data_IF_027562342829
#
_entry.id   IF_027562342829
#
_cell.length_a   1.000
_cell.length_b   1.000
_cell.length_c   1.000
_cell.angle_alpha   90.00
_cell.angle_beta   90.00
_cell.angle_gamma   90.00
#
_symmetry.space_group_name_H-M   'P 1'
#
loop_
_entity.id
_entity.type
_entity.pdbx_description
1 polymer ?
#
# COMPACT_ATOMS: atom_id res chain seq x y z
N UNK A 1 7.01 3.15 12.94
CA UNK A 1 5.85 4.12 13.44
C UNK A 1 4.94 4.43 12.49
N UNK A 2 3.72 3.87 12.41
CA UNK A 2 2.83 4.34 11.62
C UNK A 2 1.69 5.12 11.62
N UNK A 3 1.15 6.40 11.16
CA UNK A 3 -0.06 7.40 11.85
C UNK A 3 -1.07 6.53 11.26
N UNK A 4 -2.43 6.48 11.79
CA UNK A 4 -3.69 6.22 10.80
C UNK A 4 -4.73 7.66 11.28
N UNK A 5 -5.64 7.92 10.35
CA UNK A 5 -6.50 8.57 10.81
C UNK A 5 -7.95 7.69 10.94
N UNK A 6 -8.66 7.67 11.88
CA UNK A 6 -9.87 6.53 12.38
C UNK A 6 -11.40 6.88 12.12
N UNK A 7 -11.62 7.85 11.27
CA UNK A 7 -12.70 7.90 11.11
C UNK A 7 -13.77 7.46 10.12
N UNK A 8 -12.71 6.85 9.06
CA UNK A 8 -13.56 6.57 7.90
C UNK A 8 -14.34 4.70 8.19
N UNK A 9 -14.77 4.29 7.31
CA UNK A 9 -15.51 3.40 7.31
C UNK A 9 -14.64 2.24 6.87
N UNK A 10 -13.58 2.10 6.93
CA UNK A 10 -12.28 1.09 6.91
C UNK A 10 -11.55 0.86 8.37
N UNK A 11 -11.57 2.15 9.09
CA UNK A 11 -10.92 2.10 9.83
C UNK A 11 -10.73 1.22 10.85
N UNK A 12 -11.51 -0.10 11.30
CA UNK A 12 -11.73 -1.01 12.53
C UNK A 12 -11.15 -2.08 11.23
N UNK A 13 -11.49 -2.19 10.38
CA UNK A 13 -10.37 -3.27 9.82
C UNK A 13 -9.33 -2.64 9.09
N UNK A 14 -8.81 -1.76 9.02
CA UNK A 14 -7.07 -0.97 9.03
C UNK A 14 -6.49 -1.40 10.13
N UNK A 15 -7.19 -1.51 11.62
CA UNK A 15 -7.03 -1.22 13.10
C UNK A 15 -6.21 -3.10 13.17
N UNK A 16 -7.31 -3.69 12.56
CA UNK A 16 -7.95 -4.80 12.63
C UNK A 16 -6.15 -5.54 11.83
N UNK A 17 -5.91 -4.86 10.49
CA UNK A 17 -4.41 -5.65 9.81
C UNK A 17 -3.46 -5.62 10.37
N UNK A 18 -3.41 -4.26 10.70
CA UNK A 18 -2.01 -3.90 11.71
C UNK A 18 -1.91 -3.96 12.76
N UNK A 19 -2.46 -4.58 13.54
CA UNK A 19 -2.56 -4.70 14.85
C UNK A 19 -0.93 -5.98 15.18
N UNK A 20 -0.58 -6.24 13.96
CA UNK A 20 0.75 -6.94 14.62
C UNK A 20 1.73 -5.65 14.04
N UNK A 21 1.57 -4.88 13.81
CA UNK A 21 2.73 -4.04 12.93
C UNK A 21 2.88 -3.22 14.93
N UNK A 22 4.02 -2.80 15.46
CA UNK A 22 4.75 -2.74 16.76
C UNK A 22 3.97 -1.79 17.09
N UNK A 23 3.95 -0.56 16.63
CA UNK A 23 3.16 0.69 17.11
C UNK A 23 2.28 1.64 15.81
N UNK A 24 1.25 1.72 16.06
CA UNK A 24 0.52 2.65 15.28
C UNK A 24 0.50 3.90 16.40
N UNK A 25 0.11 4.96 15.96
CA UNK A 25 0.22 6.32 16.54
C UNK A 25 -1.49 6.67 15.76
N UNK A 26 -2.18 7.45 16.32
CA UNK A 26 -3.31 8.58 15.72
C UNK A 26 -3.24 9.53 15.77
N UNK A 27 -3.65 10.42 14.71
CA UNK A 27 -3.65 11.40 14.33
C UNK A 27 -5.35 11.68 14.40
N UNK A 28 -5.19 12.65 14.97
CA UNK A 28 -7.15 13.58 15.52
C UNK A 28 -7.62 14.83 14.01
N UNK A 29 -8.53 14.74 13.99
CA UNK A 29 -9.01 15.78 12.85
C UNK A 29 -8.34 17.15 13.10
N UNK A 30 -8.37 17.27 14.77
CA UNK A 30 -7.31 18.98 14.66
C UNK A 30 -5.81 18.28 14.08
N UNK A 31 -5.18 17.93 14.08
CA UNK A 31 -3.82 17.19 13.76
C UNK A 31 -3.19 17.26 14.96
N UNK A 32 -3.62 16.49 16.19
CA UNK A 32 -2.99 16.17 17.08
C UNK A 32 -2.56 14.72 16.98
N UNK A 33 -1.48 14.28 17.24
CA UNK A 33 -0.80 13.29 17.55
C UNK A 33 -0.59 12.45 18.97
N UNK A 34 -1.49 11.18 18.79
CA UNK A 34 -1.84 10.51 20.03
C UNK A 34 -1.04 9.10 19.58
N UNK A 35 -0.14 8.46 21.06
CA UNK A 35 0.13 7.18 21.16
C UNK A 35 -0.33 6.36 21.99
N UNK A 36 -0.75 4.98 21.54
CA UNK A 36 -1.67 4.25 22.08
C UNK A 36 -0.64 3.48 22.75
N UNK A 37 -0.79 3.42 24.08
CA UNK A 37 -0.17 2.20 24.72
C UNK A 37 -0.37 0.72 24.77
N UNK A 38 -0.04 -0.32 25.46
CA UNK A 38 -0.71 -1.20 25.76
C UNK A 38 -1.29 -1.42 26.52
N UNK A 39 -1.46 -0.52 27.39
CA UNK A 39 -2.46 -0.22 28.81
C UNK A 39 -3.63 0.55 28.53
N UNK A 40 -3.92 1.02 27.12
CA UNK A 40 -4.74 1.36 26.23
C UNK A 40 -4.53 2.91 26.64
N UNK A 41 -3.73 3.55 27.75
CA UNK A 41 -4.28 5.43 27.68
C UNK A 41 -3.23 5.96 26.59
N UNK A 42 -4.22 6.70 25.76
CA UNK A 42 -3.40 7.91 24.98
C UNK A 42 -2.64 8.61 25.43
N UNK A 43 -0.69 8.94 25.22
CA UNK A 43 -0.23 9.91 25.97
C UNK A 43 0.01 10.73 25.03
N UNK A 44 0.03 11.89 25.35
CA UNK A 44 -0.09 13.51 24.85
C UNK A 44 1.21 13.78 23.81
N UNK A 45 1.64 13.82 22.59
CA UNK A 45 2.01 14.90 21.66
C UNK A 45 3.70 14.63 22.13
N UNK A 46 4.61 14.06 20.96
CA UNK A 46 6.02 13.59 20.70
C UNK A 46 6.16 14.59 19.63
N UNK A 47 6.52 15.36 19.65
CA UNK A 47 7.08 16.78 18.68
C UNK A 47 8.26 16.33 17.42
N UNK A 48 8.84 15.16 18.22
CA UNK A 48 10.21 14.69 17.72
C UNK A 48 9.39 13.21 16.86
N UNK A 49 8.68 12.87 17.08
CA UNK A 49 7.93 11.31 16.15
C UNK A 49 8.16 11.58 14.64
N UNK A 50 8.69 10.39 14.34
CA UNK A 50 9.29 10.03 12.98
C UNK A 50 8.30 8.93 12.64
N UNK A 51 7.54 9.12 11.58
CA UNK A 51 6.38 8.17 10.54
C UNK A 51 7.51 7.10 9.97
N UNK A 52 7.31 6.17 9.46
CA UNK A 52 7.37 5.24 8.74
C UNK A 52 6.30 5.08 7.31
N UNK A 53 5.21 5.25 8.24
CA UNK A 53 4.25 4.98 6.94
C UNK A 53 3.08 6.12 7.73
N UNK A 54 1.91 6.46 6.50
CA UNK A 54 0.99 7.33 7.12
C UNK A 54 -0.07 7.02 6.67
N UNK A 55 -1.34 6.35 6.94
CA UNK A 55 -2.55 6.02 6.24
C UNK A 55 -3.74 7.08 7.02
N UNK A 56 -4.19 7.83 5.67
CA UNK A 56 -5.53 8.74 6.07
C UNK A 56 -6.52 7.28 5.47
N UNK A 57 -7.79 7.46 5.95
CA UNK A 57 -8.90 6.57 5.61
C UNK A 57 -10.03 7.98 5.51
N UNK A 58 -9.99 8.40 4.01
CA UNK A 58 -10.87 8.98 3.54
C UNK A 58 -12.36 8.33 2.92
N UNK A 59 -12.61 6.87 3.14
CA UNK A 59 -13.72 6.58 2.74
C UNK A 59 -14.98 7.56 3.08
N UNK A 60 -15.19 8.20 3.63
CA UNK A 60 -16.25 9.04 4.33
C UNK A 60 -16.24 10.32 3.46
N UNK A 61 -15.35 10.69 2.77
CA UNK A 61 -15.46 12.39 2.12
C UNK A 61 -16.29 12.09 1.05
N UNK A 62 -17.50 13.18 1.37
CA UNK A 62 -18.43 13.42 0.48
C UNK A 62 -18.62 14.89 0.25
N UNK A 63 -18.03 15.91 0.78
CA UNK A 63 -18.08 16.93 0.13
C UNK A 63 -17.01 17.74 0.23
N UNK A 64 -16.38 18.66 -0.44
CA UNK A 64 -15.58 19.28 -0.72
C UNK A 64 -14.21 20.12 1.14
N UNK A 65 -15.71 20.02 1.57
CA UNK A 65 -15.22 20.88 2.68
C UNK A 65 -14.80 19.44 3.17
N UNK A 66 -15.24 18.32 3.39
CA UNK A 66 -14.44 17.00 3.75
C UNK A 66 -12.95 16.89 3.55
N UNK A 67 -12.83 17.71 2.34
CA UNK A 67 -10.92 17.96 2.04
C UNK A 67 -10.47 18.44 3.00
N UNK A 68 -11.01 19.64 4.04
CA UNK A 68 -10.51 19.88 5.21
C UNK A 68 -9.29 19.09 5.93
N UNK A 69 -10.00 18.18 5.88
CA UNK A 69 -9.77 16.90 6.79
C UNK A 69 -7.66 15.84 6.43
N UNK A 70 -7.90 16.28 4.84
CA UNK A 70 -6.96 15.86 3.96
C UNK A 70 -5.32 16.77 5.06
N UNK A 71 -6.09 17.71 4.84
CA UNK A 71 -5.00 19.30 5.20
C UNK A 71 -4.87 18.98 6.68
N UNK A 72 -5.62 18.46 7.18
CA UNK A 72 -5.38 18.70 8.74
C UNK A 72 -4.27 17.88 9.47
N UNK A 73 -4.75 16.54 8.49
CA UNK A 73 -3.93 14.99 9.05
C UNK A 73 -2.66 15.70 8.23
N UNK A 74 -2.14 15.76 7.16
CA UNK A 74 -0.85 16.02 6.78
C UNK A 74 0.04 16.94 6.87
N UNK A 75 -0.58 17.97 6.89
CA UNK A 75 -0.17 19.48 7.23
C UNK A 75 1.26 19.50 8.61
N UNK A 76 0.95 18.54 9.63
CA UNK A 76 1.41 18.45 10.81
C UNK A 76 2.48 17.56 10.53
N UNK A 77 2.47 16.29 10.27
CA UNK A 77 3.27 15.54 9.96
C UNK A 77 3.58 15.54 8.59
N UNK A 78 3.78 15.78 6.96
CA UNK A 78 4.20 15.66 6.08
C UNK A 78 5.57 15.61 6.17
N UNK A 79 6.78 16.52 6.96
CA UNK A 79 7.84 16.65 7.30
C UNK A 79 8.35 15.74 8.45
N UNK A 80 7.17 14.71 8.70
CA UNK A 80 7.82 13.82 9.75
C UNK A 80 8.23 12.76 9.46
N UNK A 81 7.55 12.22 7.85
CA UNK A 81 7.85 10.76 7.25
C UNK A 81 9.43 10.64 7.41
N UNK A 82 9.85 9.48 7.79
CA UNK A 82 11.26 9.12 7.53
C UNK A 82 11.62 8.82 5.61
N UNK A 83 12.66 9.06 5.64
CA UNK A 83 13.08 8.38 4.50
C UNK A 83 12.77 6.83 3.94
N UNK A 84 12.48 6.73 2.72
CA UNK A 84 11.64 5.66 2.34
C UNK A 84 10.36 5.20 3.10
N UNK A 85 9.57 6.60 3.53
CA UNK A 85 8.77 6.07 4.61
C UNK A 85 7.33 5.59 3.47
N UNK A 86 5.92 5.11 3.65
CA UNK A 86 4.95 4.83 2.89
C UNK A 86 3.56 6.05 3.09
N UNK A 87 3.19 6.51 2.09
CA UNK A 87 1.50 7.45 2.42
C UNK A 87 0.51 6.73 1.76
N UNK A 88 -0.37 6.20 2.34
CA UNK A 88 -1.72 5.30 1.92
C UNK A 88 -2.79 6.30 2.43
N UNK A 89 -3.71 6.65 1.15
CA UNK A 89 -4.77 7.20 1.41
C UNK A 89 -5.98 6.18 1.12
N UNK A 90 -6.71 5.68 1.67
CA UNK A 90 -8.11 4.63 1.85
C UNK A 90 -9.16 5.67 1.31
N UNK A 91 -9.94 5.56 0.43
CA UNK A 91 -10.91 6.47 -0.43
C UNK A 91 -11.68 5.75 -1.34
N UNK A 92 -13.13 6.15 -1.63
CA UNK A 92 -14.34 5.29 -2.73
C UNK A 92 -13.72 5.81 -3.79
N UNK A 93 -14.55 4.83 -4.29
CA UNK A 93 -13.72 5.01 -6.54
C UNK A 93 -15.00 6.28 -6.68
N UNK A 94 -14.61 7.39 -7.15
CA UNK A 94 -15.44 8.07 -7.43
C UNK A 94 -16.54 7.96 -8.58
N UNK A 95 -16.24 6.43 -9.71
CA UNK A 95 -17.28 5.88 -9.97
C UNK A 95 -18.57 5.11 -9.25
N UNK A 96 -17.99 5.11 -8.07
CA UNK A 96 -18.60 4.34 -6.92
C UNK A 96 -19.59 5.01 -6.10
N UNK A 97 -19.57 6.57 -6.20
CA UNK A 97 -20.22 7.61 -5.92
C UNK A 97 -21.48 8.03 -5.83
N UNK A 98 -22.28 8.50 -5.11
CA UNK A 98 -23.72 8.44 -5.16
C UNK A 98 -23.52 10.06 -6.16
N UNK A 99 -23.08 10.64 -5.77
CA UNK A 99 -23.39 12.16 -6.83
C UNK A 99 -21.95 12.65 -6.65
N UNK A 100 -22.73 13.78 -8.01
CA UNK A 100 -21.14 14.31 -8.48
C UNK A 100 -19.96 14.89 -7.44
N UNK A 101 -20.67 15.89 -6.76
CA UNK A 101 -19.94 16.52 -5.23
C UNK A 101 -18.67 15.16 -5.03
N UNK A 102 -19.57 14.00 -4.77
CA UNK A 102 -18.35 13.38 -3.97
C UNK A 102 -17.70 12.59 -4.69
N UNK A 103 -18.28 12.34 -5.53
CA UNK A 103 -16.79 11.89 -6.75
C UNK A 103 -16.11 12.92 -7.32
N UNK A 104 -16.25 14.00 -6.98
CA UNK A 104 -15.29 15.08 -7.62
C UNK A 104 -14.53 15.24 -6.34
N UNK A 105 -14.86 15.35 -4.82
CA UNK A 105 -13.95 15.30 -3.77
C UNK A 105 -13.02 14.01 -3.72
N UNK A 106 -13.76 12.83 -4.32
CA UNK A 106 -12.72 11.56 -4.22
C UNK A 106 -11.62 11.63 -5.28
N UNK A 107 -11.96 12.22 -6.73
CA UNK A 107 -11.39 12.51 -7.39
C UNK A 107 -9.67 13.23 -7.43
N UNK A 108 -10.17 14.12 -6.36
CA UNK A 108 -9.51 15.53 -6.15
C UNK A 108 -7.88 14.37 -5.27
N UNK A 109 -8.19 13.79 -4.09
CA UNK A 109 -7.49 13.09 -3.67
C UNK A 109 -6.88 12.31 -4.35
N UNK A 110 -7.13 11.53 -5.48
CA UNK A 110 -6.35 11.01 -6.86
C UNK A 110 -5.16 12.19 -7.25
N UNK A 111 -5.86 13.02 -7.33
CA UNK A 111 -4.96 14.51 -7.64
C UNK A 111 -3.76 14.83 -6.58
N UNK A 112 -4.05 14.70 -5.51
CA UNK A 112 -3.65 15.26 -4.16
C UNK A 112 -2.42 13.93 -3.79
N UNK A 113 -2.81 12.75 -4.13
CA UNK A 113 -1.75 11.90 -3.41
C UNK A 113 -0.17 11.32 -4.77
N UNK A 114 -0.77 11.89 -6.51
CA UNK A 114 0.01 11.98 -7.22
C UNK A 114 0.91 12.96 -7.06
N UNK A 115 0.40 14.34 -6.72
CA UNK A 115 1.56 15.47 -6.35
C UNK A 115 2.24 15.35 -5.03
N UNK A 116 1.49 14.73 -3.55
CA UNK A 116 2.68 14.30 -2.94
C UNK A 116 3.47 13.43 -2.67
N UNK A 117 3.48 12.59 -3.83
CA UNK A 117 4.14 11.49 -4.58
C UNK A 117 5.65 12.22 -5.26
N UNK A 118 5.53 13.24 -5.86
CA UNK A 118 6.12 14.13 -6.69
C UNK A 118 7.42 14.90 -5.38
N UNK A 119 6.39 15.27 -4.63
CA UNK A 119 7.40 16.88 -3.71
C UNK A 119 7.70 16.11 -2.14
N UNK A 120 6.85 14.99 -2.03
CA UNK A 120 8.21 14.25 -0.81
C UNK A 120 9.33 13.80 -0.66
N UNK A 121 10.07 13.67 -1.78
CA UNK A 121 10.97 13.27 -2.38
C UNK A 121 11.67 11.95 -1.28
N UNK A 122 12.49 12.01 -1.33
CA UNK A 122 13.59 10.94 -0.18
C UNK A 122 13.23 9.61 0.09
N UNK A 123 12.88 8.89 -1.30
CA UNK A 123 12.20 7.42 -1.94
C UNK A 123 10.84 7.26 -0.84
N UNK A 124 10.35 8.05 -0.43
CA UNK A 124 9.34 8.07 0.24
C UNK A 124 7.86 7.81 -0.73
N UNK A 125 7.20 6.70 -0.78
CA UNK A 125 5.95 6.45 -2.17
C UNK A 125 5.13 6.34 -1.14
N UNK A 126 3.83 7.19 -2.25
CA UNK A 126 3.00 7.93 -1.59
C UNK A 126 1.75 6.87 -2.67
N UNK A 127 0.51 6.08 -2.19
CA UNK A 127 -0.94 6.01 -3.06
C UNK A 127 -1.52 5.89 -2.62
N UNK A 128 -2.83 5.45 -3.11
CA UNK A 128 -4.21 5.85 -3.03
C UNK A 128 -5.28 4.42 -3.67
N UNK A 129 -5.56 3.93 -2.48
CA UNK A 129 -6.62 2.93 -3.01
C UNK A 129 -8.01 3.35 -2.61
N UNK A 130 -7.80 2.81 -4.03
CA UNK A 130 -9.99 3.50 -3.53
C UNK A 130 -10.77 0.88 -3.07
N UNK A 131 -11.67 1.84 -2.29
CA UNK A 131 -12.08 0.43 -2.06
C UNK A 131 -13.61 0.95 -2.11
N UNK A 132 -13.83 -0.78 -2.57
CA UNK A 132 -15.60 -0.07 -3.13
C UNK A 132 -16.25 -1.24 -1.66
N UNK A 133 -17.18 -0.98 -1.72
CA UNK A 133 -18.25 -0.83 -0.94
C UNK A 133 -18.37 -2.65 -0.05
N UNK A 134 -18.12 -3.01 0.86
CA UNK A 134 -17.86 -4.37 1.16
C UNK A 134 -16.71 -5.23 0.73
N UNK A 135 -15.58 -4.67 0.53
CA UNK A 135 -14.21 -4.75 -0.05
C UNK A 135 -13.10 -4.82 1.40
N UNK A 136 -13.75 -4.47 2.51
CA UNK A 136 -13.18 -3.97 3.44
C UNK A 136 -11.72 -5.31 4.10
N UNK A 137 -12.47 -6.24 4.12
CA UNK A 137 -11.83 -7.31 4.70
C UNK A 137 -10.56 -7.99 3.49
N UNK A 138 -10.44 -7.67 1.87
CA UNK A 138 -9.40 -7.73 0.72
C UNK A 138 -8.32 -6.75 1.36
N UNK A 139 -8.66 -5.33 2.14
CA UNK A 139 -7.57 -4.53 2.37
C UNK A 139 -5.59 -5.59 2.48
N UNK A 140 -6.13 -6.60 3.40
CA UNK A 140 -5.34 -7.03 3.91
C UNK A 140 -3.94 -7.29 2.96
N UNK A 141 -3.82 -7.68 1.98
CA UNK A 141 -2.89 -8.26 1.17
C UNK A 141 -2.49 -7.16 0.27
N UNK A 142 -2.93 -6.16 -0.06
CA UNK A 142 -2.95 -4.65 -0.09
C UNK A 142 -1.68 -3.85 0.72
N UNK A 143 -2.45 -3.52 1.74
CA UNK A 143 -1.63 -3.04 2.48
C UNK A 143 -0.54 -3.67 3.50
N UNK A 144 -0.43 -4.78 3.76
CA UNK A 144 0.62 -5.23 3.70
C UNK A 144 1.86 -5.07 2.57
N UNK A 145 1.50 -5.54 1.28
CA UNK A 145 2.67 -5.16 0.06
C UNK A 145 2.74 -3.48 0.31
N UNK A 146 2.09 -2.85 0.25
CA UNK A 146 1.90 -1.40 0.42
C UNK A 146 2.97 -0.42 1.32
N UNK A 147 2.89 -1.18 2.85
CA UNK A 147 3.93 -0.57 3.74
C UNK A 147 5.33 -1.46 3.81
N UNK A 148 4.88 -2.73 2.79
CA UNK A 148 6.60 -3.38 2.99
C UNK A 148 7.69 -2.54 2.16
N UNK A 149 9.10 -3.28 2.51
CA UNK A 149 9.97 -2.37 1.18
C UNK A 149 9.96 -3.03 -0.21
N UNK A 150 9.08 -4.20 -0.15
CA UNK A 150 8.20 -4.60 -1.66
C UNK A 150 8.25 -3.32 -2.41
N UNK A 151 7.57 -2.17 -1.86
CA UNK A 151 6.73 -1.41 -2.61
C UNK A 151 7.30 -0.61 -3.28
N UNK A 152 8.86 -0.17 -3.15
CA UNK A 152 9.37 0.71 -2.98
C UNK A 152 9.40 1.56 -4.34
N UNK A 153 9.43 0.91 -5.69
CA UNK A 153 9.41 1.80 -6.65
C UNK A 153 7.85 1.73 -7.11
N UNK A 154 7.14 1.71 -5.91
CA UNK A 154 5.43 1.86 -6.13
C UNK A 154 5.15 2.78 -6.10
N UNK A 155 4.87 4.42 -6.54
CA UNK A 155 4.61 5.39 -6.14
C UNK A 155 3.55 6.54 -7.28
N UNK A 156 2.26 6.81 -6.85
CA UNK A 156 1.73 7.58 -7.40
C UNK A 156 0.58 7.05 -8.00
N UNK A 157 0.58 5.66 -7.78
CA UNK A 157 -0.54 4.55 -8.25
C UNK A 157 -1.98 5.08 -7.82
N UNK A 158 -2.56 4.67 -8.41
CA UNK A 158 -4.64 4.10 -8.03
C UNK A 158 -4.66 2.50 -7.99
N UNK A 159 -4.72 1.96 -7.02
CA UNK A 159 -4.85 0.33 -6.91
C UNK A 159 -6.43 0.35 -6.32
N UNK A 160 -7.29 -0.43 -6.78
CA UNK A 160 -8.72 -0.48 -6.48
C UNK A 160 -8.58 -2.22 -6.26
N UNK A 161 -9.57 -1.78 -4.56
CA UNK A 161 -10.14 -3.43 -3.90
C UNK A 161 -11.14 -3.41 -4.26
N UNK A 162 -11.52 -4.59 -5.14
CA UNK A 162 -13.18 -4.85 -4.68
C UNK A 162 -13.41 -6.19 -3.67
N UNK A 163 -14.98 -5.83 -3.55
CA UNK A 163 -15.66 -7.12 -3.35
C UNK A 163 -15.14 -8.73 -3.96
N UNK A 164 -14.51 -9.36 -3.28
CA UNK A 164 -14.00 -10.78 -3.65
C UNK A 164 -14.57 -11.43 -2.55
N UNK A 165 -14.53 -13.24 -2.40
CA UNK A 165 -14.17 -14.25 -1.96
C UNK A 165 -13.58 -14.30 -0.75
N UNK A 166 -13.44 -14.12 0.51
CA UNK A 166 -12.13 -14.42 1.38
C UNK A 166 -11.05 -15.45 0.40
N UNK A 167 -10.10 -14.71 0.95
CA UNK A 167 -9.10 -15.94 -0.05
C UNK A 167 -8.26 -15.84 1.34
N UNK A 168 -7.76 -16.97 1.56
CA UNK A 168 -6.72 -17.32 2.72
C UNK A 168 -5.43 -16.85 1.87
N UNK A 169 -4.77 -15.57 2.67
CA UNK A 169 -3.34 -14.90 2.42
C UNK A 169 -2.17 -16.09 2.51
N UNK A 170 -1.74 -16.54 2.33
CA UNK A 170 -0.41 -16.94 2.87
C UNK A 170 0.79 -15.72 2.78
N UNK A 171 1.18 -15.01 3.47
CA UNK A 171 2.44 -14.45 3.14
C UNK A 171 3.96 -14.48 3.08
N UNK A 172 3.96 -15.63 3.21
CA UNK A 172 5.10 -16.28 2.41
C UNK A 172 5.26 -16.91 1.09
N UNK A 173 3.90 -17.55 0.80
CA UNK A 173 3.94 -18.18 -0.44
C UNK A 173 3.04 -17.42 -1.05
N UNK A 174 2.47 -16.10 -0.95
CA UNK A 174 1.15 -15.44 -1.85
C UNK A 174 0.89 -15.85 -3.17
N UNK A 175 1.55 -16.76 -4.11
CA UNK A 175 1.53 -16.87 -5.47
C UNK A 175 1.59 -18.79 -5.49
N UNK A 176 1.31 -19.58 -4.33
CA UNK A 176 1.09 -21.22 -4.32
C UNK A 176 -0.09 -21.06 -5.26
N UNK A 177 0.04 -22.37 -5.90
CA UNK A 177 -0.82 -22.70 -6.82
C UNK A 177 -1.76 -22.12 -8.24
N UNK A 178 -0.72 -20.80 -8.07
CA UNK A 178 -0.93 -19.85 -8.94
C UNK A 178 0.13 -20.53 -10.35
N UNK A 179 -0.53 -20.04 -11.72
CA UNK A 179 0.38 -20.38 -12.87
C UNK A 179 0.81 -18.77 -13.31
N UNK A 180 1.99 -18.92 -13.84
CA UNK A 180 2.83 -17.24 -14.18
C UNK A 180 3.38 -18.00 -15.32
N UNK A 181 3.09 -16.98 -16.48
CA UNK A 181 3.88 -17.03 -18.06
C UNK A 181 4.56 -15.80 -18.01
N UNK A 182 6.13 -15.34 -18.33
CA UNK A 182 6.84 -15.16 -18.49
C UNK A 182 7.63 -15.10 -19.50
N UNK A 183 7.43 -14.02 -20.41
CA UNK A 183 8.22 -13.73 -21.64
C UNK A 183 9.54 -13.17 -21.58
N UNK A 184 10.25 -13.01 -22.85
CA UNK A 184 11.39 -12.57 -22.44
C UNK A 184 12.52 -12.72 -21.19
N UNK A 185 12.49 -14.25 -20.77
CA UNK A 185 12.99 -14.67 -19.10
C UNK A 185 14.27 -15.18 -19.45
N UNK A 186 14.81 -15.47 -20.42
CA UNK A 186 15.98 -16.22 -20.21
C UNK A 186 17.15 -14.94 -19.79
N UNK A 187 16.99 -14.08 -19.89
CA UNK A 187 18.12 -12.91 -19.25
C UNK A 187 17.50 -11.67 -18.44
N UNK A 188 18.44 -10.84 -18.29
CA UNK A 188 18.20 -9.26 -17.20
C UNK A 188 15.90 -9.53 -16.76
N UNK A 189 15.55 -8.56 -16.94
CA UNK A 189 14.73 -8.39 -15.82
C UNK A 189 13.59 -9.25 -16.02
N UNK A 190 13.02 -10.13 -17.29
CA UNK A 190 12.48 -11.33 -17.01
C UNK A 190 12.81 -11.70 -16.59
N UNK A 191 14.01 -12.99 -16.52
CA UNK A 191 14.57 -13.37 -15.57
C UNK A 191 14.44 -13.58 -14.03
N UNK A 192 14.42 -12.39 -13.74
CA UNK A 192 14.64 -12.11 -12.38
C UNK A 192 12.47 -11.86 -11.68
N UNK A 193 12.38 -11.46 -12.69
CA UNK A 193 10.97 -11.40 -12.96
C UNK A 193 10.19 -12.94 -12.58
N UNK A 194 10.49 -14.22 -13.20
CA UNK A 194 10.23 -15.39 -13.40
C UNK A 194 10.55 -16.16 -11.92
N UNK A 195 11.75 -15.46 -11.47
CA UNK A 195 12.67 -15.85 -9.78
C UNK A 195 11.97 -15.86 -9.00
N UNK A 196 11.60 -14.38 -9.20
CA UNK A 196 10.73 -13.78 -8.25
C UNK A 196 9.08 -14.64 -7.84
N UNK A 197 8.72 -14.61 -9.22
CA UNK A 197 7.58 -15.62 -9.12
C UNK A 197 7.24 -16.77 -8.70
N UNK A 198 8.64 -17.41 -8.72
CA UNK A 198 8.94 -18.85 -7.99
C UNK A 198 8.85 -19.00 -6.77
N UNK A 199 9.75 -17.92 -6.41
CA UNK A 199 9.99 -18.24 -4.94
C UNK A 199 8.30 -18.21 -4.15
N UNK A 200 7.84 -16.86 -5.01
CA UNK A 200 6.43 -16.87 -4.23
C UNK A 200 5.48 -17.51 -4.42
N UNK A 201 5.89 -19.00 -4.84
CA UNK A 201 5.22 -19.95 -4.82
C UNK A 201 4.58 -20.05 -6.31
N UNK A 202 4.74 -19.62 -6.68
CA UNK A 202 3.52 -19.91 -8.88
C UNK A 202 4.74 -20.85 -9.05
N UNK A 203 3.73 -21.81 -10.11
CA UNK A 203 4.20 -22.67 -11.11
C UNK A 203 4.56 -21.52 -12.45
N UNK A 204 6.05 -21.27 -12.38
CA UNK A 204 6.27 -20.43 -14.01
C UNK A 204 6.64 -21.29 -15.17
N UNK A 205 5.83 -20.58 -16.39
CA UNK A 205 5.96 -20.60 -17.28
C UNK A 205 7.28 -19.82 -18.11
N UNK A 206 8.13 -20.19 -18.68
CA UNK A 206 9.12 -19.20 -19.13
C UNK A 206 9.06 -19.66 -21.08
N UNK A 207 9.30 -18.01 -21.38
CA UNK A 207 8.71 -18.24 -22.94
C UNK A 207 9.91 -17.09 -23.35
N UNK A 208 11.20 -17.30 -24.09
CA UNK A 208 12.21 -16.51 -24.51
C UNK A 208 12.27 -17.19 -26.28
N UNK A 209 13.05 -16.14 -26.82
CA UNK A 209 13.99 -16.65 -28.17
C UNK A 209 14.80 -17.39 -27.71
N UNK A 210 15.83 -16.49 -26.86
CA UNK A 210 16.70 -17.59 -26.37
C UNK A 210 16.57 -18.20 -25.73
N UNK A 211 16.87 -19.18 -26.21
CA UNK A 211 16.66 -21.10 -25.23
C UNK A 211 17.76 -21.63 -24.68
N UNK A 212 18.49 -20.23 -23.77
CA UNK A 212 19.39 -20.81 -23.04
C UNK A 212 19.22 -21.17 -21.79
N UNK A 213 17.68 -21.09 -21.16
CA UNK A 213 17.19 -21.69 -20.12
C UNK A 213 17.04 -23.00 -19.94
N UNK A 214 16.95 -23.52 -21.17
CA UNK A 214 17.14 -25.20 -20.79
C UNK A 214 18.26 -25.92 -21.22
N UNK A 215 19.15 -24.95 -21.42
CA UNK A 215 20.66 -25.86 -21.32
C UNK A 215 21.24 -24.83 -20.26
N UNK A 216 20.75 -25.00 -18.86
CA UNK A 216 22.17 -25.15 -18.15
C UNK A 216 23.26 -25.87 -18.18
N UNK A 217 23.93 -24.85 -18.24
CA UNK A 217 25.67 -25.94 -18.59
C UNK A 217 25.70 -26.99 -17.55
N UNK A 218 25.42 -28.00 -17.95
CA UNK A 218 26.21 -29.59 -17.78
C UNK A 218 27.05 -28.49 -15.95
N UNK A 219 27.07 -29.55 -15.15
CA UNK A 219 28.18 -29.29 -14.07
C UNK A 219 29.43 -29.40 -14.35
N UNK A 220 29.55 -30.23 -15.84
CA UNK A 220 31.01 -30.28 -16.65
C UNK A 220 31.45 -29.28 -17.48
N UNK A 221 30.48 -28.17 -17.41
CA UNK A 221 30.86 -27.09 -18.34
C UNK A 221 31.06 -25.90 -17.80
N UNK A 222 31.28 -26.00 -16.47
CA UNK A 222 31.55 -24.85 -15.41
C UNK A 222 33.28 -25.45 -15.36
N UNK A 223 34.00 -26.36 -15.80
CA UNK A 223 34.97 -26.34 -15.50
C UNK A 223 36.16 -26.27 -16.81
N UNK A 224 36.17 -25.36 -17.74
CA UNK A 224 36.65 -25.05 -18.75
C UNK A 224 36.84 -23.35 -18.50
#
# INVERSE_FOLDING_TARGET
MFGSFQQGRVAQSVKEILSHLPIVNYITEEGQIYRITEAGKMESKDDQLKFHGLIFDATEVKTLEDLKAVYNFFHPVARRIKSSGRVIILAKDPADCEDAVAAMANRGLVGFIKSLGKEVGQGIAAQIVLVSEGAERNLASTLDFLLSYKSAYVSGQVIRVHKAAAIEYNREQPLQGKLALVTGSARGIGRSIAQVLARDGAKVVVLDIDCLLYTSPSPRDRQK
#
